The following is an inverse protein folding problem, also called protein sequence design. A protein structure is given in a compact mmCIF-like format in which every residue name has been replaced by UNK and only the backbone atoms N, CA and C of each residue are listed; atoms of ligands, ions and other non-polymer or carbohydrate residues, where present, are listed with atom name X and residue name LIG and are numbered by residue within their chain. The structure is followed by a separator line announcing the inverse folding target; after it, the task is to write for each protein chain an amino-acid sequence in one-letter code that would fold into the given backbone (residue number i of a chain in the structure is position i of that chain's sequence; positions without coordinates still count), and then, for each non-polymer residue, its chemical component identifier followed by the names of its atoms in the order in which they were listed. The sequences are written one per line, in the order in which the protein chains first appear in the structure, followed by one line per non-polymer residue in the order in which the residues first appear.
data_IF_506291523295
#
_entry.id   IF_506291523295
#
_cell.length_a   1.000
_cell.length_b   1.000
_cell.length_c   1.000
_cell.angle_alpha   90.00
_cell.angle_beta   90.00
_cell.angle_gamma   90.00
#
_symmetry.space_group_name_H-M   'P 1'
#
loop_
_entity.id
_entity.type
_entity.pdbx_description
1 polymer ?
#
# COMPACT_ATOMS: atom_id res chain seq x y z
N UNK A 1 33.27 -4.14 -9.55
CA UNK A 1 32.77 -4.88 -8.22
C UNK A 1 31.42 -5.13 -9.18
N UNK A 2 30.99 -6.92 -9.10
CA UNK A 2 29.98 -7.16 -9.74
C UNK A 2 28.87 -6.64 -9.05
N UNK A 3 27.99 -6.59 -10.29
CA UNK A 3 26.65 -5.47 -10.01
C UNK A 3 25.43 -5.72 -9.18
N UNK A 4 25.47 -7.19 -8.87
CA UNK A 4 24.77 -7.29 -8.02
C UNK A 4 24.52 -7.27 -6.62
N UNK A 5 26.04 -7.07 -5.92
CA UNK A 5 26.55 -6.62 -4.70
C UNK A 5 25.86 -4.71 -4.14
N UNK A 6 25.95 -4.32 -5.61
CA UNK A 6 25.98 -2.74 -5.12
C UNK A 6 23.99 -3.05 -5.20
N UNK A 7 23.47 -3.31 -5.66
CA UNK A 7 22.16 -3.59 -5.78
C UNK A 7 21.77 -4.18 -4.13
N UNK A 8 21.87 -5.12 -3.04
CA UNK A 8 21.63 -5.62 -2.17
C UNK A 8 22.47 -4.18 -1.06
N UNK A 9 23.54 -3.57 -1.30
CA UNK A 9 23.89 -2.71 0.16
C UNK A 9 22.82 -1.63 -0.83
N UNK A 10 22.49 -1.03 -1.61
CA UNK A 10 22.33 0.30 -1.72
C UNK A 10 20.49 0.30 -1.48
N UNK A 11 19.54 -1.04 -1.13
CA UNK A 11 18.45 -1.48 -1.10
C UNK A 11 18.79 -1.47 0.69
N UNK A 12 19.46 -1.98 1.05
CA UNK A 12 19.85 -1.87 2.72
C UNK A 12 19.88 -0.85 3.11
N UNK A 13 20.66 0.29 2.31
CA UNK A 13 21.11 1.90 3.07
C UNK A 13 19.48 2.15 2.81
N UNK A 14 18.63 2.25 1.80
CA UNK A 14 17.58 3.39 1.64
C UNK A 14 16.69 2.18 2.57
N UNK A 15 16.49 0.97 2.79
CA UNK A 15 15.16 0.18 3.73
C UNK A 15 15.99 0.89 5.14
N UNK A 16 17.11 1.00 5.09
CA UNK A 16 17.54 1.38 7.07
C UNK A 16 16.92 2.67 6.72
N UNK A 17 17.37 3.82 5.72
CA UNK A 17 16.68 5.05 5.96
C UNK A 17 15.28 5.34 6.25
N UNK A 18 14.03 4.12 5.04
CA UNK A 18 13.20 4.36 5.48
C UNK A 18 12.52 4.14 6.59
N UNK A 19 12.95 2.86 7.41
CA UNK A 19 12.81 2.53 8.82
C UNK A 19 13.10 3.39 10.21
N UNK A 20 14.19 4.59 9.74
CA UNK A 20 14.69 5.17 10.44
C UNK A 20 14.39 7.03 10.55
N UNK A 21 13.22 6.43 9.44
CA UNK A 21 12.57 7.98 9.28
C UNK A 21 11.25 8.08 10.37
N UNK A 22 11.90 9.76 10.95
CA UNK A 22 10.67 9.47 12.06
C UNK A 22 9.44 9.13 12.10
N UNK A 23 8.63 9.83 10.85
CA UNK A 23 7.18 9.60 10.01
C UNK A 23 6.80 7.98 10.19
N UNK A 24 7.60 7.07 9.27
CA UNK A 24 7.43 6.17 9.18
C UNK A 24 7.67 4.85 10.88
N UNK A 25 8.61 5.77 11.50
CA UNK A 25 8.48 4.79 13.26
C UNK A 25 7.55 5.29 13.72
N UNK A 26 6.89 6.54 13.87
CA UNK A 26 5.90 6.73 14.40
C UNK A 26 4.13 6.42 13.77
N UNK A 27 4.46 6.21 12.26
CA UNK A 27 3.12 5.28 12.06
C UNK A 27 3.18 3.64 12.42
N UNK A 28 4.34 3.37 12.01
CA UNK A 28 4.49 1.78 12.60
C UNK A 28 3.87 1.76 14.06
N UNK A 29 4.66 2.84 14.99
CA UNK A 29 4.25 3.00 16.67
C UNK A 29 2.63 2.99 16.64
N UNK A 30 2.21 3.85 16.47
CA UNK A 30 0.75 4.49 16.37
C UNK A 30 -0.05 2.53 16.11
N UNK A 31 0.53 2.40 14.67
CA UNK A 31 -0.31 1.21 14.35
C UNK A 31 -0.13 -0.35 14.99
N UNK A 32 1.32 -0.30 16.08
CA UNK A 32 1.27 -0.78 16.90
C UNK A 32 0.61 -1.04 18.49
N UNK A 33 0.48 0.11 18.73
CA UNK A 33 0.13 0.28 19.71
C UNK A 33 -2.09 0.44 19.28
N UNK A 34 -2.29 0.63 18.52
CA UNK A 34 -3.65 0.31 17.72
C UNK A 34 -4.16 -0.86 18.20
N UNK A 35 -3.12 -1.94 17.66
CA UNK A 35 -3.51 -3.17 17.44
C UNK A 35 -3.76 -3.78 19.31
N UNK A 36 -2.50 -3.21 19.32
CA UNK A 36 -2.58 -4.03 21.17
C UNK A 36 -3.87 -3.30 21.94
N UNK A 37 -4.66 -2.24 21.40
CA UNK A 37 -5.18 -1.26 22.43
C UNK A 37 -6.32 -2.62 21.79
N UNK A 38 -6.78 -2.74 20.51
CA UNK A 38 -7.83 -3.59 20.00
C UNK A 38 -7.56 -4.97 20.57
N UNK A 39 -6.63 -5.73 21.13
CA UNK A 39 -6.47 -7.03 21.50
C UNK A 39 -6.88 -7.00 22.91
N UNK A 40 -6.62 -5.72 23.86
CA UNK A 40 -7.10 -6.01 24.89
C UNK A 40 -8.66 -5.87 25.09
N UNK A 41 -9.03 -4.47 24.31
CA UNK A 41 -10.16 -4.29 24.59
C UNK A 41 -11.54 -5.19 23.68
N UNK A 42 -11.28 -6.11 22.68
CA UNK A 42 -12.12 -6.71 21.91
C UNK A 42 -11.50 -8.18 21.96
N UNK A 43 -10.98 -8.38 21.61
CA UNK A 43 -9.88 -9.94 21.52
C UNK A 43 -8.93 -10.14 20.30
N UNK A 44 -7.99 -11.42 20.41
CA UNK A 44 -7.35 -11.89 19.58
C UNK A 44 -8.02 -11.74 17.97
N UNK A 45 -9.56 -11.94 17.90
CA UNK A 45 -9.55 -12.03 16.30
C UNK A 45 -9.87 -10.65 16.16
N UNK A 46 -10.51 -9.20 16.80
CA UNK A 46 -10.71 -8.28 16.60
C UNK A 46 -9.37 -7.66 16.00
N UNK A 47 -8.22 -7.36 17.10
CA UNK A 47 -6.88 -7.11 16.55
C UNK A 47 -6.26 -7.75 15.07
N UNK A 48 -6.42 -8.72 15.03
CA UNK A 48 -6.25 -9.80 13.92
C UNK A 48 -6.56 -9.28 12.91
N UNK A 49 -8.31 -9.38 12.86
CA UNK A 49 -8.88 -8.39 11.86
C UNK A 49 -8.68 -6.90 11.07
N UNK A 50 -8.40 -6.19 12.59
CA UNK A 50 -7.69 -4.49 12.16
C UNK A 50 -6.27 -4.90 11.49
N UNK A 51 -5.22 -5.39 11.60
CA UNK A 51 -4.20 -5.91 11.53
C UNK A 51 -4.66 -6.54 9.37
N UNK A 52 -5.20 -7.27 9.51
CA UNK A 52 -5.57 -7.90 7.67
C UNK A 52 -6.13 -6.48 7.31
N UNK A 53 -6.81 -5.89 7.58
CA UNK A 53 -7.38 -4.65 7.08
C UNK A 53 -6.51 -3.46 6.91
N UNK A 54 -6.33 -3.00 7.93
CA UNK A 54 -5.40 -1.83 8.05
C UNK A 54 -3.51 -1.55 7.85
N UNK A 55 -3.00 -2.94 7.39
CA UNK A 55 -1.88 -3.31 7.18
C UNK A 55 -1.22 -2.52 5.97
N UNK A 56 -2.03 -2.98 4.88
CA UNK A 56 -1.32 -2.35 3.53
C UNK A 56 -1.72 -0.57 3.60
N UNK A 57 -2.14 0.18 4.57
CA UNK A 57 -1.78 1.36 4.61
C UNK A 57 -0.30 1.75 5.20
N UNK A 58 0.13 0.65 5.88
CA UNK A 58 1.85 1.16 5.65
C UNK A 58 2.34 1.42 4.75
N UNK A 59 2.23 0.52 3.94
CA UNK A 59 2.98 0.79 2.32
C UNK A 59 2.86 2.46 1.77
N UNK A 60 1.91 3.09 2.09
CA UNK A 60 0.93 4.64 1.87
C UNK A 60 2.63 5.62 2.52
N UNK A 61 2.71 5.05 3.95
CA UNK A 61 3.72 5.49 4.94
C UNK A 61 4.99 5.64 3.98
N UNK A 62 5.48 4.13 4.06
CA UNK A 62 6.66 3.63 3.36
C UNK A 62 6.95 4.66 1.97
N UNK A 63 5.92 4.66 1.26
CA UNK A 63 6.15 5.08 -0.31
C UNK A 63 5.52 6.80 -0.63
N UNK A 64 5.80 7.55 0.75
CA UNK A 64 5.27 8.75 0.75
C UNK A 64 6.31 9.65 0.20
N UNK A 65 7.53 9.48 0.32
CA UNK A 65 8.77 10.12 -0.04
C UNK A 65 9.30 9.88 -1.21
N UNK A 66 9.12 8.77 -2.34
CA UNK A 66 9.52 8.62 -3.33
C UNK A 66 10.74 9.24 -4.37
N UNK A 67 10.09 10.73 -4.53
CA UNK A 67 10.71 11.53 -4.91
C UNK A 67 10.37 12.83 -5.21
N UNK A 68 9.91 12.94 -4.10
CA UNK A 68 9.78 14.73 -4.22
C UNK A 68 10.76 15.30 -3.32
N UNK A 69 11.30 14.79 -2.43
CA UNK A 69 12.92 15.28 -1.67
C UNK A 69 14.12 15.36 -2.68
N UNK A 70 13.98 14.54 -3.44
CA UNK A 70 15.23 14.09 -4.14
C UNK A 70 15.29 15.14 -5.44
N UNK A 71 13.51 15.67 -6.00
CA UNK A 71 13.70 16.40 -7.19
C UNK A 71 13.72 18.25 -6.53
N UNK A 72 13.70 18.02 -5.02
CA UNK A 72 13.34 19.65 -5.03
C UNK A 72 14.78 19.59 -3.76
N UNK A 73 15.62 18.87 -3.38
CA UNK A 73 16.91 18.63 -2.39
C UNK A 73 18.25 18.78 -3.52
N UNK A 74 18.03 18.93 -4.70
CA UNK A 74 19.05 18.95 -5.75
C UNK A 74 19.78 17.49 -5.88
N UNK A 75 19.18 16.70 -5.23
CA UNK A 75 20.32 15.44 -5.33
C UNK A 75 20.40 14.68 -6.49
N UNK A 76 18.73 14.78 -7.13
CA UNK A 76 18.64 13.72 -8.70
C UNK A 76 19.67 14.83 -9.43
N UNK A 77 20.27 16.15 -9.75
CA UNK A 77 21.62 16.19 -10.26
C UNK A 77 22.67 15.95 -9.96
N UNK A 78 22.77 15.74 -8.83
CA UNK A 78 23.83 15.03 -7.95
C UNK A 78 24.68 13.53 -8.76
N UNK A 79 23.20 13.11 -8.45
CA UNK A 79 23.25 11.56 -9.12
C UNK A 79 23.31 11.60 -10.81
N UNK A 80 22.49 12.43 -11.50
CA UNK A 80 22.67 12.62 -12.96
C UNK A 80 24.27 13.08 -13.44
N UNK A 81 24.58 13.82 -12.86
CA UNK A 81 26.33 14.30 -13.16
C UNK A 81 27.57 13.09 -12.25
N UNK A 82 27.22 11.88 -11.26
CA UNK A 82 27.69 10.92 -11.41
C UNK A 82 27.55 10.08 -12.07
N UNK A 83 26.76 10.20 -13.49
CA UNK A 83 27.08 9.30 -14.20
C UNK A 83 25.65 8.13 -13.89
N UNK A 84 24.81 8.36 -12.92
CA UNK A 84 24.06 7.24 -12.00
C UNK A 84 22.57 7.67 -13.30
N UNK A 85 21.82 6.38 -13.53
CA UNK A 85 19.94 6.37 -14.13
C UNK A 85 19.43 6.88 -13.40
N UNK A 86 18.65 7.43 -13.25
CA UNK A 86 17.49 7.77 -12.46
C UNK A 86 16.36 6.74 -11.65
N UNK A 87 16.08 6.05 -13.45
CA UNK A 87 15.27 5.03 -13.69
C UNK A 87 15.54 3.76 -12.41
N UNK A 88 17.52 3.83 -12.20
CA UNK A 88 17.63 2.57 -11.28
C UNK A 88 17.77 2.87 -10.00
N UNK A 89 17.88 4.26 -9.82
CA UNK A 89 17.75 4.59 -8.26
C UNK A 89 16.89 4.52 -7.96
N UNK A 90 15.43 4.92 -8.91
CA UNK A 90 13.66 5.06 -8.15
C UNK A 90 13.40 3.23 -8.55
N UNK A 91 13.85 2.45 -9.30
CA UNK A 91 14.12 0.90 -9.06
C UNK A 91 14.24 0.89 -7.78
N UNK A 92 15.34 0.52 -7.24
CA UNK A 92 16.15 0.50 -5.85
C UNK A 92 15.51 0.81 -5.18
N UNK A 93 15.04 2.23 -4.79
CA UNK A 93 13.83 2.80 -3.87
C UNK A 93 12.48 1.92 -3.76
N UNK A 94 12.04 1.77 -4.74
CA UNK A 94 10.54 1.36 -5.25
C UNK A 94 11.10 -0.11 -4.50
N UNK A 95 11.84 -0.97 -4.66
CA UNK A 95 12.11 -2.34 -4.43
C UNK A 95 12.27 -2.56 -2.81
N UNK A 96 13.25 -1.30 -2.17
CA UNK A 96 13.91 -1.68 -0.88
C UNK A 96 12.53 -0.86 0.02
N UNK A 97 11.18 -0.29 -0.34
CA UNK A 97 10.09 -0.03 0.33
C UNK A 97 8.85 -0.89 -0.03
N UNK A 98 9.26 -1.75 -1.24
CA UNK A 98 8.20 -3.53 -0.96
C UNK A 98 8.83 -4.33 -0.35
N UNK A 99 10.37 -4.27 0.09
CA UNK A 99 10.67 -5.50 1.02
C UNK A 99 11.00 -4.92 2.22
N UNK A 100 10.51 -3.37 2.73
CA UNK A 100 10.82 -3.49 3.94
C UNK A 100 8.80 -3.51 4.39
N UNK A 101 8.43 -2.74 3.36
CA UNK A 101 6.69 -3.14 3.32
C UNK A 101 6.25 -5.26 3.45
N UNK A 102 6.64 -5.23 2.33
CA UNK A 102 6.23 -6.88 2.80
C UNK A 102 6.84 -7.34 3.48
N UNK A 103 8.29 -6.99 4.34
CA UNK A 103 8.97 -7.83 5.26
C UNK A 103 8.26 -7.32 6.60
N UNK A 104 7.97 -6.25 6.65
CA UNK A 104 7.15 -5.79 8.40
C UNK A 104 5.77 -6.81 8.63
N UNK A 105 5.04 -6.62 6.88
CA UNK A 105 3.72 -7.13 7.40
C UNK A 105 3.79 -8.83 7.38
N UNK A 106 4.73 -9.34 6.73
CA UNK A 106 5.01 -10.84 7.35
C UNK A 106 5.77 -11.42 8.29
N UNK A 107 6.49 -10.18 9.15
CA UNK A 107 6.77 -10.49 10.60
C UNK A 107 5.02 -10.28 11.15
N UNK A 108 4.68 -9.69 11.07
CA UNK A 108 3.72 -9.10 12.10
C UNK A 108 2.75 -10.08 11.97
N UNK A 109 2.55 -10.83 10.31
CA UNK A 109 1.56 -11.83 10.45
C UNK A 109 1.60 -13.01 10.93
N UNK A 110 3.09 -13.25 10.68
CA UNK A 110 3.96 -14.45 11.20
C UNK A 110 3.77 -14.71 13.24
N UNK A 111 3.46 -13.63 13.56
CA UNK A 111 3.40 -13.34 15.35
C UNK A 111 2.24 -13.59 15.27
N UNK A 112 1.22 -13.26 14.56
CA UNK A 112 -0.50 -13.37 14.40
C UNK A 112 -0.96 -14.90 14.53
N UNK A 113 -0.14 -15.49 13.49
CA UNK A 113 -0.44 -16.48 13.11
C UNK A 113 0.36 -18.13 14.02
N UNK A 114 1.16 -17.63 14.62
CA UNK A 114 1.45 -18.08 15.50
C UNK A 114 0.91 -18.46 16.78
N UNK A 115 0.21 -17.04 17.10
CA UNK A 115 -0.35 -16.90 18.10
C UNK A 115 -2.14 -18.17 18.05
N UNK A 116 -2.01 -17.66 16.97
CA UNK A 116 -3.52 -17.63 16.47
C UNK A 116 -3.53 -19.17 16.22
N UNK A 117 -2.51 -20.08 15.61
CA UNK A 117 -2.15 -21.56 15.86
C UNK A 117 -2.02 -22.11 17.14
N UNK A 118 -1.60 -21.48 18.31
CA UNK A 118 -0.91 -21.79 19.55
C UNK A 118 -2.49 -21.88 20.15
N UNK A 119 -3.36 -21.12 19.83
CA UNK A 119 -4.41 -20.86 20.81
C UNK A 119 -5.67 -21.93 20.28
N UNK A 120 -5.54 -21.70 18.75
CA UNK A 120 -6.79 -22.95 17.98
C UNK A 120 -7.73 -21.77 17.06
N UNK A 121 -6.99 -20.03 17.20
CA UNK A 121 -8.38 -19.58 16.59
C UNK A 121 -7.65 -18.71 15.17
N UNK A 122 -6.82 -19.09 14.77
CA UNK A 122 -6.04 -19.22 13.33
C UNK A 122 -7.38 -19.64 12.05
N UNK A 123 -7.69 -18.81 11.62
CA UNK A 123 -8.82 -19.25 10.51
C UNK A 123 -7.48 -19.69 9.12
N UNK A 124 -7.55 -20.37 8.63
CA UNK A 124 -7.06 -20.58 7.23
C UNK A 124 -7.07 -19.21 5.80
N UNK A 125 -9.19 -18.73 6.00
CA UNK A 125 -9.01 -17.84 5.20
C UNK A 125 -7.64 -16.62 5.53
N UNK A 126 -7.25 -16.42 6.72
CA UNK A 126 -6.33 -15.22 7.05
C UNK A 126 -5.53 -15.45 5.81
N UNK A 127 -4.70 -16.53 5.16
CA UNK A 127 -3.35 -16.26 4.60
C UNK A 127 -3.73 -15.56 2.73
N UNK A 128 -5.38 -16.25 2.66
CA UNK A 128 -5.90 -15.39 1.50
C UNK A 128 -6.15 -13.50 1.48
N UNK A 129 -6.77 -13.23 3.21
CA UNK A 129 -6.69 -12.10 3.27
C UNK A 129 -5.63 -11.27 3.08
N UNK A 130 -4.64 -12.25 3.60
CA UNK A 130 -3.00 -11.22 3.84
C UNK A 130 -2.21 -11.03 2.37
N UNK A 131 -2.66 -12.34 1.86
CA UNK A 131 -2.34 -11.84 0.17
C UNK A 131 -2.67 -11.06 -0.80
N UNK A 132 -4.57 -10.70 -0.45
CA UNK A 132 -4.96 -9.45 -1.18
C UNK A 132 -4.80 -8.09 -0.34
N UNK A 133 -3.97 -8.57 1.08
CA UNK A 133 -3.49 -6.96 1.80
C UNK A 133 -2.33 -6.61 1.42
N UNK A 134 -1.45 -7.31 0.50
CA UNK A 134 -0.62 -7.78 0.33
C UNK A 134 -0.45 -6.63 -0.96
N UNK A 135 -1.75 -7.04 -2.31
CA UNK A 135 -2.02 -6.59 -3.21
C UNK A 135 -2.10 -5.28 -3.07
N UNK A 136 -2.97 -4.92 -2.23
CA UNK A 136 -3.85 -3.53 -1.72
C UNK A 136 -2.57 -2.64 -1.21
N UNK A 137 -1.68 -2.72 -0.63
CA UNK A 137 -0.53 -2.49 -0.13
C UNK A 137 0.13 -1.75 -1.05
N UNK A 138 0.85 -2.68 -2.49
CA UNK A 138 1.28 -2.58 -3.61
C UNK A 138 0.65 -1.45 -4.40
N UNK A 139 -0.72 -1.10 -4.76
CA UNK A 139 -1.91 -0.39 -5.23
C UNK A 139 -1.43 0.99 -4.88
N UNK A 140 -1.55 0.83 -3.39
CA UNK A 140 -1.51 2.54 -2.21
C UNK A 140 -0.15 2.72 -2.75
N UNK A 141 1.21 1.68 -2.59
CA UNK A 141 2.51 2.27 -2.78
C UNK A 141 2.48 3.09 -4.05
N UNK A 142 2.00 2.15 -5.16
CA UNK A 142 2.03 2.50 -6.61
C UNK A 142 1.62 4.37 -6.93
N UNK A 143 0.56 4.13 -6.52
CA UNK A 143 -0.62 5.66 -5.98
C UNK A 143 0.14 6.83 -5.67
N UNK A 144 0.66 6.15 -4.47
CA UNK A 144 1.67 7.24 -3.39
C UNK A 144 2.79 7.65 -4.39
N UNK A 145 3.74 7.03 -5.00
CA UNK A 145 4.83 7.15 -5.35
C UNK A 145 4.59 8.10 -6.61
N UNK A 146 3.48 8.00 -7.81
CA UNK A 146 2.98 8.41 -8.51
C UNK A 146 3.09 9.91 -7.98
N UNK A 147 2.15 10.22 -7.06
CA UNK A 147 1.04 11.24 -6.58
C UNK A 147 2.50 12.52 -5.53
N UNK A 148 3.74 11.78 -5.66
CA UNK A 148 4.86 11.93 -5.10
C UNK A 148 5.81 12.88 -5.55
N UNK A 149 5.30 12.88 -7.49
CA UNK A 149 5.85 13.84 -8.07
C UNK A 149 5.33 15.16 -8.08
N UNK A 150 4.01 15.46 -7.43
CA UNK A 150 3.18 16.49 -7.48
C UNK A 150 3.12 16.96 -6.52
N UNK A 151 2.98 16.47 -5.14
CA UNK A 151 2.65 16.61 -3.77
C UNK A 151 4.25 16.17 -2.99
N UNK A 152 3.90 17.65 -1.81
CA UNK A 152 5.17 17.43 -0.52
C UNK A 152 4.66 16.27 -0.25
N UNK A 153 5.97 15.61 0.44
CA UNK A 153 5.75 14.40 1.15
C UNK A 153 4.85 14.22 2.38
N UNK A 154 3.96 12.97 2.27
CA UNK A 154 3.20 13.60 4.02
C UNK A 154 1.86 13.61 3.04
N UNK A 155 2.08 14.97 2.00
CA UNK A 155 0.54 15.35 1.42
C UNK A 155 0.15 14.36 0.91
N UNK A 156 0.41 13.90 0.16
CA UNK A 156 -0.19 12.36 -0.92
C UNK A 156 -0.58 11.35 0.19
N UNK A 157 0.23 10.87 1.08
CA UNK A 157 -0.59 10.12 1.97
C UNK A 157 -1.62 10.65 2.87
N UNK A 158 -2.04 12.08 3.26
CA UNK A 158 -2.99 12.87 3.81
C UNK A 158 -4.20 12.98 2.79
N UNK A 159 -4.11 13.47 1.36
CA UNK A 159 -4.94 13.36 0.53
C UNK A 159 -6.21 11.78 0.03
N UNK A 160 -4.72 10.69 0.39
CA UNK A 160 -5.73 9.68 0.22
C UNK A 160 -6.61 8.97 1.10
N UNK A 161 -6.00 9.48 2.42
CA UNK A 161 -6.44 8.95 3.71
C UNK A 161 -7.72 10.08 3.77
N UNK A 162 -7.29 10.81 3.56
CA UNK A 162 -8.72 11.83 3.61
C UNK A 162 -9.53 11.72 2.73
N UNK A 163 -9.60 11.43 0.96
CA UNK A 163 -10.25 10.77 0.19
C UNK A 163 -11.01 9.39 0.66
N UNK A 164 -10.28 8.66 1.20
CA UNK A 164 -10.66 7.46 1.37
C UNK A 164 -11.48 7.50 2.58
N UNK A 165 -11.53 8.46 3.44
CA UNK A 165 -12.38 8.38 5.04
C UNK A 165 -13.94 9.10 4.20
N UNK A 166 -13.95 9.98 2.94
CA UNK A 166 -14.86 10.60 2.56
C UNK A 166 -15.84 9.79 1.42
N UNK A 167 -14.96 8.79 1.01
CA UNK A 167 -16.08 7.90 0.03
C UNK A 167 -16.35 6.89 0.89
N UNK A 168 -15.66 6.80 2.39
CA UNK A 168 -15.70 5.60 2.90
C UNK A 168 -17.23 6.16 3.92
N UNK A 169 -17.66 7.33 3.85
CA UNK A 169 -18.79 7.97 4.75
C UNK A 169 -19.61 8.40 3.25
N UNK A 170 -19.29 8.72 2.20
CA UNK A 170 -20.73 8.80 1.17
C UNK A 170 -21.11 7.38 1.35
N UNK A 171 -20.49 6.19 1.12
CA UNK A 171 -21.00 5.38 1.19
C UNK A 171 -21.20 4.31 2.31
N UNK A 172 -21.14 4.82 3.66
CA UNK A 172 -22.11 4.49 4.59
C UNK A 172 -23.53 5.26 4.78
N UNK A 173 -23.31 6.21 4.33
CA UNK A 173 -24.85 7.41 4.09
C UNK A 173 -25.80 6.62 2.73
N UNK A 174 -24.99 6.89 1.43
CA UNK A 174 -25.39 6.01 0.30
C UNK A 174 -26.26 4.47 1.04
N UNK A 175 -25.18 3.71 1.78
CA UNK A 175 -25.55 2.71 2.38
C UNK A 175 -27.19 2.56 3.53
N UNK A 176 -27.25 3.82 4.12
CA UNK A 176 -28.51 3.55 4.83
C UNK A 176 -29.15 4.21 4.29
N UNK A 177 -29.50 4.91 3.12
CA UNK A 177 -30.61 5.51 2.61
C UNK A 177 -30.87 4.12 0.96
N UNK A 178 -30.07 3.41 0.87
CA UNK A 178 -30.02 2.29 -0.24
C UNK A 178 -29.83 1.15 0.41
N UNK A 179 -30.64 0.24 1.37
CA UNK A 179 -30.06 -1.07 1.32
C UNK A 179 -29.39 -1.90 0.29
N UNK A 180 -30.09 -1.88 -0.79
CA UNK A 180 -29.65 -2.00 -2.15
C UNK A 180 -28.32 -2.19 -2.93
N UNK A 181 -27.56 -1.61 -2.45
CA UNK A 181 -26.15 -1.18 -3.27
C UNK A 181 -25.11 -2.00 -1.98
N UNK A 182 -25.65 -1.89 -0.70
CA UNK A 182 -24.74 -2.73 0.43
C UNK A 182 -25.04 -4.08 0.01
N UNK A 183 -26.54 -4.65 -0.06
CA UNK A 183 -26.59 -5.93 -0.52
C UNK A 183 -26.16 -6.47 -2.01
N UNK A 184 -26.01 -5.61 -3.13
CA UNK A 184 -24.97 -6.03 -4.07
C UNK A 184 -23.70 -5.92 -4.07
N UNK A 185 -23.13 -5.52 -3.20
CA UNK A 185 -21.70 -5.36 -2.69
C UNK A 185 -21.46 -6.41 -1.98
N UNK A 186 -22.29 -7.22 -0.94
CA UNK A 186 -21.79 -7.96 0.02
C UNK A 186 -22.40 -9.62 -0.56
N UNK A 187 -23.57 -9.46 -1.17
CA UNK A 187 -24.30 -10.36 -2.18
C UNK A 187 -23.08 -11.78 -3.12
N UNK A 188 -23.75 -12.61 -2.32
CA UNK A 188 -22.33 -13.87 -2.37
C UNK A 188 -22.54 -14.10 -3.65
N UNK A 189 -23.06 -13.41 -4.72
CA UNK A 189 -22.57 -13.50 -6.55
C UNK A 189 -22.98 -12.05 -6.77
N UNK A 190 -22.52 -11.98 -8.25
CA UNK A 190 -22.45 -10.84 -8.77
C UNK A 190 -22.96 -11.24 -10.23
N UNK A 191 -24.61 -11.20 -9.81
CA UNK A 191 -25.59 -10.59 -11.28
C UNK A 191 -25.33 -9.90 -12.27
N UNK A 192 -24.54 -10.54 -13.00
CA UNK A 192 -24.28 -9.84 -14.11
C UNK A 192 -23.01 -8.79 -14.00
N UNK A 193 -22.97 -8.41 -15.18
CA UNK A 193 -21.39 -7.23 -15.92
C UNK A 193 -21.59 -6.35 -14.95
N UNK A 194 -22.57 -5.42 -14.57
CA UNK A 194 -23.06 -4.18 -14.29
C UNK A 194 -22.79 -4.68 -12.80
N UNK A 195 -22.99 -5.33 -12.14
CA UNK A 195 -22.75 -5.29 -10.68
C UNK A 195 -21.00 -5.82 -10.01
N UNK A 196 -20.62 -6.48 -11.23
CA UNK A 196 -18.79 -6.49 -11.24
C UNK A 196 -18.24 -5.66 -11.94
N UNK A 197 -18.58 -4.27 -12.78
CA UNK A 197 -18.32 -3.03 -12.82
C UNK A 197 -18.47 -2.01 -11.66
N UNK A 198 -19.76 -2.03 -11.40
CA UNK A 198 -19.91 -1.12 -9.67
C UNK A 198 -19.11 -2.08 -8.45
N UNK A 199 -18.94 -2.88 -8.00
CA UNK A 199 -17.85 -3.41 -7.46
C UNK A 199 -16.39 -3.50 -8.15
N UNK A 200 -16.21 -3.62 -9.18
CA UNK A 200 -14.44 -2.72 -9.87
C UNK A 200 -14.58 -1.48 -9.41
N UNK A 201 -15.66 -0.23 -9.82
CA UNK A 201 -15.04 0.43 -8.86
C UNK A 201 -14.91 1.46 -7.93
N UNK A 202 -16.14 0.46 -7.16
CA UNK A 202 -15.84 1.07 -5.43
C UNK A 202 -14.35 -0.29 -5.09
N UNK A 203 -14.28 -0.93 -5.44
CA UNK A 203 -12.77 -1.45 -5.26
C UNK A 203 -11.57 -1.05 -5.55
N UNK A 204 -10.94 0.03 -6.65
CA UNK A 204 -10.47 1.01 -7.27
C UNK A 204 -10.20 1.81 -6.31
N UNK A 205 -11.56 2.46 -5.83
CA UNK A 205 -11.82 3.59 -4.82
C UNK A 205 -11.60 3.65 -3.19
N UNK A 206 -12.01 2.27 -3.09
CA UNK A 206 -11.96 1.69 -1.68
C UNK A 206 -10.89 0.28 -1.81
N UNK A 207 -10.03 0.05 -2.23
CA UNK A 207 -9.33 -0.89 -2.24
C UNK A 207 -9.52 -1.93 -1.04
N UNK A 208 -8.99 -1.88 0.47
CA UNK A 208 -9.50 -2.54 1.29
C UNK A 208 -10.60 -3.64 1.10
N UNK A 209 -11.88 -3.33 0.41
CA UNK A 209 -13.23 -3.89 0.51
C UNK A 209 -12.58 -4.98 -0.43
N UNK A 210 -11.53 -5.41 -1.24
CA UNK A 210 -11.12 -6.67 -1.81
C UNK A 210 -10.25 -7.63 -0.53
N UNK A 211 -9.87 -7.15 0.56
CA UNK A 211 -9.82 -7.76 1.38
C UNK A 211 -10.57 -9.12 2.36
N UNK A 212 -11.74 -7.61 2.25
CA UNK A 212 -13.04 -8.75 2.74
C UNK A 212 -13.29 -9.47 1.68
N UNK A 213 -13.96 -9.25 0.10
CA UNK A 213 -14.00 -9.95 -0.63
C UNK A 213 -13.55 -10.23 -1.87
N UNK A 214 -12.53 -11.02 -1.63
CA UNK A 214 -11.47 -11.68 -2.83
C UNK A 214 -12.17 -11.56 -4.33
N UNK A 215 -13.30 -11.12 -5.11
CA UNK A 215 -13.74 -11.11 -6.59
C UNK A 215 -12.11 -11.18 -7.22
N UNK A 216 -12.08 -12.58 -8.12
CA UNK A 216 -11.06 -12.05 -9.22
C UNK A 216 -10.90 -11.43 -9.88
N UNK A 217 -11.94 -10.51 -10.20
CA UNK A 217 -11.88 -9.55 -11.50
C UNK A 217 -11.42 -8.22 -10.83
N UNK A 218 -11.76 -8.05 -9.11
CA UNK A 218 -10.87 -6.90 -8.79
C UNK A 218 -9.78 -6.98 -8.34
N UNK A 219 -9.58 -8.27 -7.84
CA UNK A 219 -7.43 -8.55 -7.60
C UNK A 219 -7.35 -8.26 -9.31
N UNK A 220 -7.66 -9.15 -10.48
CA UNK A 220 -6.91 -8.51 -12.01
C UNK A 220 -6.85 -6.54 -11.79
N UNK A 221 -8.16 -6.03 -11.87
CA UNK A 221 -8.19 -4.69 -11.29
C UNK A 221 -7.29 -3.96 -10.71
N UNK A 222 -7.41 -4.39 -9.50
CA UNK A 222 -6.41 -3.61 -8.84
C UNK A 222 -5.02 -3.51 -9.09
N UNK A 223 -4.76 -5.00 -9.53
CA UNK A 223 -3.08 -5.46 -9.85
C UNK A 223 -3.01 -4.07 -11.44
N UNK A 224 -3.90 -4.38 -12.38
CA UNK A 224 -3.53 -3.82 -13.41
C UNK A 224 -3.64 -2.07 -13.50
N UNK A 225 -4.45 -1.80 -12.18
CA UNK A 225 -4.31 0.16 -12.00
C UNK A 225 -3.04 0.01 -11.85
N UNK A 226 -2.43 -1.03 -10.35
CA UNK A 226 -1.00 -0.74 -10.14
C UNK A 226 0.01 -0.63 -10.53
N UNK A 227 -0.15 -1.56 -12.07
CA UNK A 227 0.46 -1.93 -13.00
C UNK A 227 0.21 -0.37 -13.89
N UNK A 228 -0.64 0.13 -14.18
CA UNK A 228 -1.28 1.44 -14.61
C UNK A 228 -0.06 2.24 -14.16
N UNK A 229 -0.48 2.87 -13.08
CA UNK A 229 0.53 4.04 -11.93
C UNK A 229 1.91 3.68 -11.86
N UNK A 230 2.45 2.31 -11.69
CA UNK A 230 4.02 2.24 -11.75
C UNK A 230 4.16 1.98 -13.36
N UNK A 231 4.09 2.31 -14.25
CA UNK A 231 4.09 2.49 -15.71
C UNK A 231 4.03 4.34 -16.02
N UNK A 232 2.66 5.02 -15.24
CA UNK A 232 3.03 6.58 -15.41
C UNK A 232 3.79 6.78 -14.61
N UNK A 233 4.27 6.29 -13.46
CA UNK A 233 5.59 6.98 -12.72
C UNK A 233 7.03 6.74 -13.63
N UNK A 234 6.97 5.29 -14.27
CA UNK A 234 8.33 5.14 -14.87
C UNK A 234 8.36 6.02 -16.46
N UNK A 235 7.06 6.39 -17.08
CA UNK A 235 7.54 7.46 -18.18
C UNK A 235 7.54 9.12 -17.66
N UNK A 236 6.95 9.19 -16.31
CA UNK A 236 7.31 11.14 -15.88
C UNK A 236 8.89 11.02 -15.39
N UNK A 237 9.58 9.52 -15.18
CA UNK A 237 11.17 9.26 -14.49
C UNK A 237 11.67 9.23 -16.19
N UNK A 238 11.16 8.79 -17.05
CA UNK A 238 12.11 8.96 -18.40
C UNK A 238 11.95 10.66 -18.83
N UNK A 239 10.76 10.68 -19.33
CA UNK A 239 10.64 12.66 -19.08
C UNK A 239 11.36 13.54 -18.33
N UNK A 240 11.80 13.15 -17.02
CA UNK A 240 12.95 13.97 -16.77
C UNK A 240 13.85 14.08 -16.53
N UNK A 241 14.10 12.68 -17.06
CA UNK A 241 15.92 12.15 -17.26
C UNK A 241 16.31 13.18 -18.63
N UNK A 242 15.21 12.95 -20.16
CA UNK A 242 15.05 13.91 -20.98
C UNK A 242 15.02 15.50 -20.91
N UNK A 243 14.96 15.74 -19.60
CA UNK A 243 15.09 17.34 -19.71
C UNK A 243 15.95 18.06 -18.99
N UNK A 244 16.61 16.95 -17.85
CA UNK A 244 17.95 17.16 -17.31
C UNK A 244 19.25 16.98 -18.47
N UNK A 245 19.01 16.66 -19.83
CA UNK A 245 20.44 16.65 -20.83
C UNK A 245 20.11 17.30 -21.39
#
# INVERSE_FOLDING_TARGET
MPSGNRLAVDTFIIGQKLLTSRTNGLALAGFLVLLGCLWVADSFRGSFGAFLYLSPFLYLFFSQDMIHDEVHSGCLENLLFLGGRLRNYLFYKAAAMAVAGVGINLLLFSGFAAYGLATGQFAVQALGKFAAGILVGVYYAAVAGFLSFFLKTGSNVLIILLGQALLFAGFLLTASQRMGLVERLTAAAFPGLRAKLEFLAVSTLLPNIVIARRAWFSILGLGGMAALFLGLLAWKVKTLELKMK
#
